data_IF_780284644116
#
_entry.id   IF_780284644116
#
_cell.length_a   1.000
_cell.length_b   1.000
_cell.length_c   1.000
_cell.angle_alpha   90.00
_cell.angle_beta   90.00
_cell.angle_gamma   90.00
#
_symmetry.space_group_name_H-M   'P 1'
#
loop_
_entity.id
_entity.type
_entity.pdbx_description
1 polymer ?
#
# COMPACT_ATOMS: atom_id res chain seq x y z
N UNK A 1 14.93 -20.24 39.73
CA UNK A 1 13.68 -20.03 39.39
C UNK A 1 13.03 -21.59 39.58
N UNK A 2 12.29 -22.49 40.46
CA UNK A 2 12.33 -23.38 40.56
C UNK A 2 11.39 -23.87 39.68
N UNK A 3 11.72 -24.74 38.34
CA UNK A 3 10.52 -25.20 37.54
C UNK A 3 9.77 -26.15 38.07
N UNK A 4 8.84 -25.94 37.85
CA UNK A 4 7.52 -27.24 37.69
C UNK A 4 8.43 -28.79 37.19
N UNK A 5 8.65 -29.78 37.90
CA UNK A 5 8.40 -30.98 37.95
C UNK A 5 8.39 -30.98 36.26
N UNK A 6 6.67 -31.18 35.94
CA UNK A 6 6.12 -31.04 34.69
C UNK A 6 7.26 -30.19 33.37
N UNK A 7 7.48 -28.96 33.84
CA UNK A 7 8.07 -28.31 32.57
C UNK A 7 9.27 -28.96 32.55
N UNK A 8 10.44 -29.63 33.16
CA UNK A 8 11.59 -30.45 33.50
C UNK A 8 11.91 -31.10 32.71
N UNK A 9 10.98 -31.82 32.32
CA UNK A 9 10.36 -32.83 31.61
C UNK A 9 10.39 -32.71 30.26
N UNK A 10 10.05 -31.76 29.79
CA UNK A 10 10.20 -31.38 27.85
C UNK A 10 10.98 -30.25 27.89
N UNK A 11 11.89 -29.92 28.70
CA UNK A 11 13.22 -28.80 28.41
C UNK A 11 14.52 -29.70 28.79
N UNK A 12 14.67 -30.70 29.81
CA UNK A 12 16.05 -30.98 29.65
C UNK A 12 16.22 -32.47 30.20
N UNK A 13 14.86 -33.38 30.30
CA UNK A 13 14.59 -34.52 31.01
C UNK A 13 14.10 -35.50 30.07
N UNK A 14 13.68 -35.43 29.08
CA UNK A 14 12.56 -36.13 28.26
C UNK A 14 11.64 -36.86 28.94
N UNK A 15 10.51 -37.34 28.04
CA UNK A 15 9.07 -38.31 28.44
C UNK A 15 9.30 -39.47 28.49
N UNK A 16 10.20 -39.84 29.67
CA UNK A 16 9.92 -41.47 29.51
C UNK A 16 8.72 -42.35 29.92
N UNK A 17 7.62 -41.57 30.39
CA UNK A 17 6.15 -42.36 30.68
C UNK A 17 5.36 -42.22 29.41
N UNK A 18 5.65 -42.90 28.23
CA UNK A 18 5.27 -43.66 27.28
C UNK A 18 3.32 -43.61 26.90
N UNK A 19 3.50 -44.53 28.09
CA UNK A 19 1.51 -44.77 28.60
C UNK A 19 0.82 -43.36 28.63
N UNK A 20 1.45 -42.55 29.63
CA UNK A 20 0.75 -40.99 29.62
C UNK A 20 1.23 -40.06 28.94
N UNK A 21 2.21 -39.95 28.05
CA UNK A 21 2.62 -39.08 26.99
C UNK A 21 1.67 -38.12 26.67
N UNK A 22 0.60 -38.90 25.97
CA UNK A 22 -0.46 -38.24 25.30
C UNK A 22 -1.06 -36.73 26.26
N UNK A 23 -1.40 -37.34 27.25
CA UNK A 23 -1.95 -36.40 28.79
C UNK A 23 -0.72 -35.55 29.05
N UNK A 24 0.29 -35.56 29.15
CA UNK A 24 0.99 -34.85 29.37
C UNK A 24 1.57 -33.73 28.63
N UNK A 25 1.50 -34.61 27.63
CA UNK A 25 1.85 -33.33 26.20
C UNK A 25 0.56 -32.22 25.93
N UNK A 26 -1.16 -33.17 26.19
CA UNK A 26 -1.41 -32.01 26.39
C UNK A 26 -1.60 -30.85 27.39
N UNK A 27 -1.56 -31.49 28.41
CA UNK A 27 -1.09 -30.37 29.70
C UNK A 27 0.39 -29.44 29.52
N UNK A 28 1.23 -29.90 28.61
CA UNK A 28 2.26 -29.00 28.59
C UNK A 28 1.93 -28.33 27.04
N UNK A 29 0.96 -28.52 26.36
CA UNK A 29 0.27 -27.67 24.73
C UNK A 29 -0.22 -26.11 25.93
N UNK A 30 -1.11 -26.80 26.78
CA UNK A 30 -1.67 -25.43 27.73
C UNK A 30 -0.97 -24.55 28.64
N UNK A 31 0.14 -24.87 28.73
CA UNK A 31 1.22 -24.90 29.83
C UNK A 31 1.25 -22.92 29.14
N UNK A 32 1.68 -22.70 30.45
CA UNK A 32 1.83 -21.01 29.83
C UNK A 32 3.55 -20.75 29.14
N UNK A 33 4.38 -21.97 29.69
CA UNK A 33 5.71 -21.86 29.30
C UNK A 33 5.56 -22.31 27.86
N UNK A 34 4.98 -23.33 27.47
CA UNK A 34 4.90 -23.30 25.70
C UNK A 34 4.39 -21.87 24.87
N UNK A 35 3.23 -21.50 25.68
CA UNK A 35 2.49 -20.53 24.90
C UNK A 35 3.34 -19.41 24.98
N UNK A 36 4.50 -18.73 26.00
CA UNK A 36 5.18 -17.89 26.11
C UNK A 36 6.30 -18.38 24.98
N UNK A 37 6.53 -19.75 25.05
CA UNK A 37 7.67 -20.08 23.45
C UNK A 37 7.47 -20.05 22.65
N UNK A 38 6.20 -20.23 22.13
CA UNK A 38 5.67 -19.93 20.62
C UNK A 38 5.23 -18.90 20.40
N UNK A 39 4.90 -17.92 21.60
CA UNK A 39 4.58 -15.79 21.06
C UNK A 39 5.94 -15.97 21.21
N UNK A 40 7.52 -15.83 21.53
CA UNK A 40 8.34 -15.35 21.64
C UNK A 40 9.11 -15.70 19.76
N UNK A 41 8.47 -17.16 19.56
CA UNK A 41 9.30 -17.58 18.29
C UNK A 41 8.39 -17.18 17.29
N UNK A 42 7.25 -16.92 17.44
CA UNK A 42 6.33 -16.50 16.36
C UNK A 42 6.83 -14.95 16.21
N UNK A 43 7.02 -13.89 17.20
CA UNK A 43 7.58 -12.64 17.18
C UNK A 43 8.62 -12.67 16.41
N UNK A 44 9.63 -13.65 16.48
CA UNK A 44 11.26 -13.73 15.76
C UNK A 44 10.68 -14.16 13.90
N UNK A 45 9.73 -14.82 14.27
CA UNK A 45 9.35 -15.10 12.59
C UNK A 45 8.91 -14.20 12.05
N UNK A 46 8.24 -12.57 12.84
CA UNK A 46 7.52 -11.63 11.99
C UNK A 46 8.56 -10.46 11.82
N UNK A 47 8.29 -10.11 10.89
CA UNK A 47 9.22 -9.18 10.15
C UNK A 47 9.56 -7.68 10.92
N UNK A 48 10.86 -7.63 11.22
CA UNK A 48 11.05 -6.33 12.15
C UNK A 48 10.19 -4.89 11.70
N UNK A 49 9.48 -4.08 12.47
CA UNK A 49 8.16 -3.31 12.39
C UNK A 49 9.31 -2.49 11.61
N UNK A 50 10.31 -2.60 11.35
CA UNK A 50 11.37 -1.33 10.15
C UNK A 50 10.66 -2.01 8.95
N UNK A 51 10.73 -3.33 8.90
CA UNK A 51 10.45 -3.92 7.81
C UNK A 51 8.96 -3.52 7.44
N UNK A 52 7.91 -3.89 7.90
CA UNK A 52 6.86 -3.62 7.69
C UNK A 52 6.88 -2.00 7.53
N UNK A 53 6.71 -1.36 8.09
CA UNK A 53 6.64 0.19 7.74
C UNK A 53 7.23 0.46 6.37
N UNK A 54 8.82 -0.22 5.64
CA UNK A 54 9.33 -0.04 4.42
C UNK A 54 8.10 -0.95 3.61
N UNK A 55 7.89 -1.67 3.92
CA UNK A 55 6.81 -2.74 2.44
C UNK A 55 5.71 -1.65 2.60
N UNK A 56 4.64 -1.65 3.78
CA UNK A 56 3.74 -0.70 3.58
C UNK A 56 3.91 0.73 2.77
N UNK A 57 5.14 1.51 3.10
CA UNK A 57 5.66 3.03 2.13
C UNK A 57 5.65 2.42 0.47
N UNK A 58 6.36 1.41 0.58
CA UNK A 58 6.58 1.07 -0.84
C UNK A 58 5.11 0.68 -1.31
N UNK A 59 4.48 0.18 -0.83
CA UNK A 59 2.86 -0.24 -1.64
C UNK A 59 2.38 0.99 -1.50
N UNK A 60 2.51 2.36 -0.72
CA UNK A 60 1.51 3.20 -0.92
C UNK A 60 2.42 3.97 -2.12
N UNK A 61 3.23 4.31 -2.17
CA UNK A 61 3.99 4.87 -3.06
C UNK A 61 3.80 4.49 -4.61
N UNK A 62 4.14 2.80 -4.80
CA UNK A 62 3.38 2.16 -6.33
C UNK A 62 1.95 2.86 -5.94
N UNK A 63 0.84 2.50 -5.26
CA UNK A 63 -0.35 3.23 -5.27
C UNK A 63 -0.53 4.62 -6.09
N UNK A 64 0.11 5.05 -5.51
CA UNK A 64 0.23 7.04 -5.54
C UNK A 64 0.91 7.60 -7.02
N UNK A 65 1.77 6.16 -7.24
CA UNK A 65 2.19 6.54 -9.29
C UNK A 65 1.40 6.01 -9.80
N UNK A 66 0.52 4.95 -9.38
CA UNK A 66 -0.29 4.69 -10.72
C UNK A 66 -1.12 5.68 -10.79
N UNK A 67 -2.07 6.02 -9.56
CA UNK A 67 -2.91 7.09 -9.68
C UNK A 67 -2.41 8.41 -10.21
N UNK A 68 -1.65 8.60 -10.04
CA UNK A 68 -0.99 9.90 -10.57
C UNK A 68 -0.69 9.87 -12.46
N UNK A 69 -0.41 8.65 -12.70
CA UNK A 69 -0.11 8.69 -14.19
C UNK A 69 -1.68 8.63 -14.87
N UNK A 70 -2.90 7.98 -14.10
CA UNK A 70 -4.15 8.10 -14.29
C UNK A 70 -4.74 9.17 -14.75
N UNK A 71 -4.48 10.43 -13.73
CA UNK A 71 -4.71 11.80 -13.37
C UNK A 71 -3.74 12.31 -14.85
N UNK A 72 -2.64 12.53 -14.83
CA UNK A 72 -1.86 12.94 -16.26
C UNK A 72 -2.92 12.51 -17.54
N UNK A 73 -2.94 11.17 -17.53
CA UNK A 73 -3.84 10.39 -18.80
C UNK A 73 -5.08 11.39 -18.92
N UNK A 74 -5.76 10.96 -17.61
CA UNK A 74 -7.02 11.87 -17.73
C UNK A 74 -7.15 13.18 -17.81
N UNK A 75 -6.25 13.86 -17.69
CA UNK A 75 -5.79 15.77 -18.57
C UNK A 75 -5.38 15.69 -19.82
N UNK A 76 -4.71 14.68 -20.18
CA UNK A 76 -4.27 14.57 -21.77
C UNK A 76 -5.34 14.48 -22.40
N UNK A 77 -6.35 13.19 -21.90
CA UNK A 77 -7.50 12.82 -23.18
C UNK A 77 -8.86 14.25 -22.82
N UNK A 78 -8.68 15.16 -21.88
CA UNK A 78 -9.64 16.27 -22.04
C UNK A 78 -9.12 17.58 -22.62
N UNK A 79 -7.82 17.63 -22.41
CA UNK A 79 -7.05 18.75 -23.66
C UNK A 79 -7.10 18.12 -24.76
N UNK A 80 -6.62 16.81 -25.22
CA UNK A 80 -6.95 16.63 -26.86
C UNK A 80 -8.88 16.87 -26.55
N UNK A 81 -10.04 16.67 -26.36
CA UNK A 81 -10.67 16.69 -26.65
C UNK A 81 -11.51 18.35 -26.68
N UNK A 82 -10.19 19.19 -26.20
CA UNK A 82 -10.55 20.45 -25.85
C UNK A 82 -12.00 21.02 -24.90
N UNK A 83 -11.73 19.68 -24.35
CA UNK A 83 -12.77 19.59 -23.05
C UNK A 83 -12.30 20.67 -21.57
N UNK A 84 -13.09 21.89 -21.47
CA UNK A 84 -12.55 22.20 -19.76
C UNK A 84 -12.16 21.21 -18.98
N UNK A 85 -11.00 21.31 -18.11
CA UNK A 85 -10.47 20.51 -17.07
C UNK A 85 -11.66 21.04 -16.11
N UNK A 86 -11.73 22.74 -15.86
CA UNK A 86 -12.54 22.85 -14.50
C UNK A 86 -13.96 23.35 -14.99
N UNK A 87 -14.59 23.13 -13.90
CA UNK A 87 -16.39 23.08 -14.17
C UNK A 87 -16.43 24.74 -13.67
N UNK A 88 -17.69 25.15 -13.10
CA UNK A 88 -18.09 26.19 -12.59
C UNK A 88 -18.61 25.86 -10.63
N UNK A 89 -18.16 24.74 -10.78
CA UNK A 89 -18.41 23.96 -9.11
C UNK A 89 -17.43 22.51 -9.22
N UNK A 90 -16.36 22.26 -8.20
CA UNK A 90 -15.50 21.31 -8.04
C UNK A 90 -16.67 19.84 -8.22
N UNK A 91 -17.89 19.48 -8.28
CA UNK A 91 -18.90 18.68 -8.36
C UNK A 91 -18.90 18.72 -10.15
N UNK A 92 -18.84 19.76 -10.47
CA UNK A 92 -19.25 19.82 -12.57
C UNK A 92 -18.28 20.20 -12.86
N UNK A 93 -16.92 19.65 -12.43
CA UNK A 93 -15.39 19.33 -12.89
C UNK A 93 -15.13 18.46 -13.60
N UNK A 94 -14.72 18.16 -14.99
CA UNK A 94 -14.62 17.19 -15.80
C UNK A 94 -13.91 16.55 -15.48
N UNK A 95 -12.48 17.19 -14.94
CA UNK A 95 -11.34 16.10 -14.67
C UNK A 95 -11.84 15.21 -13.30
N UNK A 96 -12.59 15.67 -12.52
CA UNK A 96 -13.14 15.26 -11.26
C UNK A 96 -14.26 14.19 -11.88
N UNK A 97 -14.82 14.33 -12.86
CA UNK A 97 -16.09 13.42 -13.15
C UNK A 97 -15.14 12.69 -13.91
N UNK A 98 -14.06 12.33 -14.38
CA UNK A 98 -13.47 11.25 -15.57
C UNK A 98 -12.55 10.90 -14.56
N UNK A 99 -11.51 11.35 -13.66
CA UNK A 99 -10.85 10.85 -12.47
C UNK A 99 -11.69 9.70 -11.42
N UNK A 100 -13.44 10.15 -11.14
CA UNK A 100 -14.03 9.24 -10.57
C UNK A 100 -14.71 8.07 -11.37
N UNK A 101 -14.90 8.85 -12.63
CA UNK A 101 -15.62 7.08 -13.31
C UNK A 101 -14.30 6.11 -13.69
N UNK A 102 -12.88 6.23 -13.65
CA UNK A 102 -11.91 5.75 -13.70
C UNK A 102 -11.70 4.87 -12.29
N UNK A 103 -12.23 5.79 -11.44
CA UNK A 103 -12.19 4.73 -9.55
C UNK A 103 -12.79 3.34 -9.73
N UNK A 104 -13.49 3.46 -10.23
CA UNK A 104 -14.36 2.47 -10.91
C UNK A 104 -13.59 1.09 -11.07
N UNK A 105 -12.97 1.54 -11.94
CA UNK A 105 -11.72 0.28 -12.55
C UNK A 105 -10.69 0.23 -11.76
N UNK A 106 -9.99 1.15 -11.01
CA UNK A 106 -8.87 1.76 -10.28
C UNK A 106 -8.70 2.01 -8.86
N UNK A 107 -9.15 0.77 -7.81
CA UNK A 107 -9.13 1.18 -6.71
C UNK A 107 -8.51 2.15 -5.81
N UNK A 108 -7.13 2.47 -6.33
CA UNK A 108 -6.22 3.11 -5.67
C UNK A 108 -6.16 4.85 -6.08
N UNK A 109 -7.73 4.86 -6.76
CA UNK A 109 -7.57 6.25 -7.43
C UNK A 109 -9.15 6.98 -5.84
N UNK A 110 -9.62 5.96 -5.30
CA UNK A 110 -10.62 6.65 -4.25
C UNK A 110 -9.81 6.99 -3.41
N UNK A 111 -9.00 6.81 -2.50
CA UNK A 111 -7.98 7.92 -1.70
C UNK A 111 -7.50 8.84 -2.29
N UNK A 112 -7.07 8.77 -3.59
CA UNK A 112 -6.78 10.07 -4.13
C UNK A 112 -7.75 11.22 -4.52
N UNK A 113 -9.12 10.92 -5.06
CA UNK A 113 -10.24 11.39 -4.87
C UNK A 113 -10.02 12.25 -3.47
N UNK A 114 -10.41 11.35 -2.47
CA UNK A 114 -10.87 11.64 -0.82
C UNK A 114 -9.96 13.10 -0.79
N UNK A 115 -8.67 12.63 -0.60
CA UNK A 115 -7.68 13.38 0.03
C UNK A 115 -7.59 14.94 -0.71
N UNK A 116 -8.21 14.69 -1.85
CA UNK A 116 -8.56 16.03 -2.73
C UNK A 116 -6.97 16.76 -3.12
N UNK A 117 -6.10 17.06 -2.21
CA UNK A 117 -5.17 17.41 -2.61
C UNK A 117 -4.11 17.45 -3.74
N UNK A 118 -4.06 16.27 -4.50
CA UNK A 118 -3.50 16.39 -5.48
C UNK A 118 -4.40 16.45 -6.91
N UNK A 119 -5.76 16.93 -6.70
CA UNK A 119 -6.52 17.27 -7.99
C UNK A 119 -6.65 18.74 -7.82
N UNK A 120 -5.81 19.50 -6.78
CA UNK A 120 -5.70 20.73 -6.85
C UNK A 120 -5.54 21.48 -8.02
N UNK A 121 -6.33 22.87 -8.47
CA UNK A 121 -6.07 23.71 -9.52
C UNK A 121 -4.40 24.32 -9.48
N UNK A 122 -3.78 24.14 -8.49
CA UNK A 122 -2.51 24.44 -8.62
C UNK A 122 -1.51 23.04 -9.50
N UNK A 123 -2.20 21.84 -8.93
CA UNK A 123 -1.59 20.98 -9.27
C UNK A 123 -1.41 20.00 -10.92
N UNK A 124 -2.57 20.34 -11.35
CA UNK A 124 -3.53 20.59 -12.19
C UNK A 124 -2.97 21.19 -13.36
N UNK A 125 -2.80 22.81 -12.78
CA UNK A 125 -1.87 23.27 -13.74
C UNK A 125 -0.36 23.44 -13.84
N UNK A 126 -0.08 22.74 -13.53
CA UNK A 126 1.26 22.18 -13.52
C UNK A 126 2.05 21.35 -14.43
N UNK A 127 0.44 20.20 -14.04
CA UNK A 127 0.42 19.29 -15.34
C UNK A 127 0.64 19.90 -16.29
N UNK A 128 -0.66 20.40 -16.91
CA UNK A 128 -1.32 21.09 -18.02
C UNK A 128 -0.02 21.64 -18.69
N UNK A 129 0.94 22.65 -17.51
CA UNK A 129 2.19 23.53 -17.98
C UNK A 129 3.08 22.23 -18.53
N UNK A 130 3.56 21.27 -18.01
CA UNK A 130 4.57 20.44 -18.04
C UNK A 130 4.19 19.32 -19.65
N UNK A 131 2.83 19.20 -19.81
CA UNK A 131 2.39 18.88 -20.95
C UNK A 131 2.21 19.66 -22.22
N UNK A 132 2.50 20.89 -22.39
CA UNK A 132 2.27 21.70 -22.98
C UNK A 132 3.78 21.95 -23.62
N UNK A 133 4.67 22.01 -22.33
CA UNK A 133 6.14 22.75 -22.65
C UNK A 133 6.97 21.46 -23.29
N UNK A 134 6.23 20.16 -22.88
CA UNK A 134 6.59 18.89 -23.66
C UNK A 134 6.71 19.05 -25.36
N UNK A 135 5.02 19.41 -25.54
CA UNK A 135 4.92 19.15 -26.79
C UNK A 135 4.92 20.28 -27.86
N UNK A 136 5.65 21.21 -26.94
CA UNK A 136 6.11 22.59 -27.55
C UNK A 136 7.95 22.48 -28.04
N UNK A 137 8.63 21.26 -27.27
CA UNK A 137 10.06 20.93 -27.19
C UNK A 137 9.50 19.99 -28.40
N UNK A 138 8.74 19.46 -28.67
CA UNK A 138 8.59 18.12 -29.22
C UNK A 138 8.56 18.88 -30.83
N UNK A 139 7.49 19.43 -30.87
CA UNK A 139 7.09 20.53 -32.15
C UNK A 139 8.03 21.31 -32.77
N UNK A 140 9.43 21.80 -32.10
CA UNK A 140 10.55 22.77 -32.29
C UNK A 140 11.42 21.84 -32.97
N UNK A 141 11.69 20.50 -32.09
CA UNK A 141 12.64 19.79 -33.21
C UNK A 141 12.18 19.42 -34.11
N UNK A 142 11.05 19.27 -34.64
CA UNK A 142 10.51 18.77 -35.70
C UNK A 142 10.59 19.52 -36.99
N UNK A 143 10.67 21.01 -36.44
CA UNK A 143 10.66 22.15 -37.26
C UNK A 143 12.32 22.11 -37.64
N UNK A 144 12.91 22.02 -36.56
CA UNK A 144 14.43 22.67 -36.73
C UNK A 144 15.61 21.36 -37.11
N UNK A 145 14.95 20.34 -37.43
CA UNK A 145 15.55 19.09 -38.51
C UNK A 145 15.47 18.98 -39.74
N UNK A 146 14.41 19.93 -40.32
CA UNK A 146 14.33 20.37 -41.47
C UNK A 146 14.99 21.75 -41.98
#
# INVERSE_FOLDING_TARGET
MKLNPTHKIFISEGCNDWKNALSRFKLHQTSKLYLDSTYVMNQQSRPTVVLQLLSSTKKHQEQRRQAFFIQISSVMYLLRQGLALRGQSDENCSLIQLVKLRSIDHDCLKDWIDNKKYLSHDIVNEICKEIYLTIIRDIAKEVCEI
#
